data_IF_881015371615
#
_entry.id   IF_881015371615
#
_cell.length_a   1.000
_cell.length_b   1.000
_cell.length_c   1.000
_cell.angle_alpha   90.00
_cell.angle_beta   90.00
_cell.angle_gamma   90.00
#
_symmetry.space_group_name_H-M   'P 1'
#
loop_
_entity.id
_entity.type
_entity.pdbx_description
1 polymer ?
#
# COMPACT_ATOMS: atom_id res chain seq x y z
N UNK A 1 43.81 9.34 3.60
CA UNK A 1 42.28 10.72 3.84
C UNK A 1 42.38 12.28 3.05
N UNK A 2 41.31 12.07 2.16
CA UNK A 2 41.03 13.08 1.47
C UNK A 2 42.31 13.47 -0.18
N UNK A 3 41.72 13.10 -1.33
CA UNK A 3 42.02 13.92 -2.26
C UNK A 3 41.95 13.04 -3.30
N UNK A 4 40.09 13.03 -3.64
CA UNK A 4 39.94 12.40 -5.20
C UNK A 4 38.09 13.03 -5.58
N UNK A 5 38.22 14.24 -5.36
CA UNK A 5 37.03 15.48 -5.72
C UNK A 5 36.62 15.72 -6.69
N UNK A 6 36.10 15.41 -8.02
CA UNK A 6 35.49 15.38 -8.91
C UNK A 6 34.86 14.26 -9.76
N UNK A 7 33.76 14.46 -10.11
CA UNK A 7 32.87 14.21 -11.11
C UNK A 7 32.57 13.03 -11.03
N UNK A 8 31.37 12.05 -10.95
CA UNK A 8 30.88 11.37 -11.91
C UNK A 8 29.86 10.07 -11.52
N UNK A 9 29.59 10.11 -10.11
CA UNK A 9 28.21 9.01 -9.63
C UNK A 9 27.20 10.06 -9.88
N UNK A 10 26.66 9.90 -10.73
CA UNK A 10 25.26 10.44 -11.30
C UNK A 10 24.33 8.97 -10.37
N UNK A 11 23.92 10.49 -9.51
CA UNK A 11 21.69 10.27 -9.09
C UNK A 11 21.96 8.38 -9.02
N UNK A 12 21.78 7.63 -8.41
CA UNK A 12 21.32 6.96 -8.10
C UNK A 12 19.61 6.99 -7.81
N UNK A 13 18.97 8.02 -8.49
CA UNK A 13 17.24 7.51 -8.06
C UNK A 13 16.99 6.20 -8.43
N UNK A 14 17.18 5.43 -7.38
CA UNK A 14 16.76 4.35 -7.16
C UNK A 14 15.27 3.95 -7.38
N UNK A 15 14.75 3.91 -8.96
CA UNK A 15 13.54 3.26 -9.09
C UNK A 15 13.21 2.12 -8.68
N UNK A 16 12.59 2.15 -7.02
CA UNK A 16 12.21 1.47 -6.54
C UNK A 16 10.48 1.09 -7.03
N UNK A 17 10.89 0.01 -8.26
CA UNK A 17 9.41 0.26 -9.55
C UNK A 17 8.46 0.60 -8.01
N UNK A 18 7.82 1.29 -9.16
CA UNK A 18 6.15 1.96 -8.51
C UNK A 18 5.60 0.66 -8.21
N UNK A 19 5.88 1.07 -6.46
CA UNK A 19 5.16 -0.24 -5.53
C UNK A 19 3.94 0.68 -5.33
N UNK A 20 2.67 -0.24 -6.22
CA UNK A 20 1.10 0.68 -5.87
C UNK A 20 1.19 0.06 -4.34
N UNK A 21 0.89 1.27 -3.82
CA UNK A 21 0.20 1.13 -2.26
C UNK A 21 -1.32 0.97 -2.19
N UNK A 22 -2.00 -0.21 -2.21
CA UNK A 22 -3.96 -0.25 -2.25
C UNK A 22 -4.16 -0.78 -0.71
N UNK A 23 -4.66 0.71 -0.30
CA UNK A 23 -5.58 0.12 1.36
C UNK A 23 -7.05 -0.24 0.98
N UNK A 24 -7.45 -1.52 1.93
CA UNK A 24 -8.58 -2.31 1.94
C UNK A 24 -9.29 -1.00 3.25
N UNK A 25 -9.84 0.04 3.10
CA UNK A 25 -11.19 -0.40 4.35
C UNK A 25 -12.19 -1.44 4.19
N UNK A 26 -12.02 -1.41 5.32
CA UNK A 26 -13.00 -2.90 5.80
C UNK A 26 -13.95 -2.20 7.01
N UNK A 27 -14.33 -2.73 8.07
CA UNK A 27 -14.73 -2.38 8.78
C UNK A 27 -14.21 -2.53 10.38
N UNK A 28 -15.47 -3.10 11.42
CA UNK A 28 -15.01 -3.38 12.79
C UNK A 28 -13.89 -4.85 12.72
N UNK A 29 -13.57 -4.95 13.73
CA UNK A 29 -12.02 -5.84 13.52
C UNK A 29 -12.83 -7.32 13.88
N UNK A 30 -14.18 -6.83 14.71
CA UNK A 30 -14.67 -8.13 15.09
C UNK A 30 -15.29 -8.50 13.83
N UNK A 31 -15.81 -7.59 12.99
CA UNK A 31 -16.93 -8.27 11.75
C UNK A 31 -16.25 -9.17 10.71
N UNK A 32 -16.57 -9.54 10.04
CA UNK A 32 -16.61 -10.43 8.83
C UNK A 32 -15.27 -9.54 7.62
N UNK A 33 -15.59 -8.27 7.74
CA UNK A 33 -14.46 -8.02 6.24
C UNK A 33 -13.66 -7.89 7.00
N UNK A 34 -13.04 -7.43 8.15
CA UNK A 34 -11.72 -7.37 8.45
C UNK A 34 -10.63 -8.67 8.00
N UNK A 35 -11.09 -9.63 8.16
CA UNK A 35 -10.18 -10.99 8.11
C UNK A 35 -10.34 -11.04 7.07
N UNK A 36 -11.66 -10.96 6.25
CA UNK A 36 -11.60 -10.95 4.68
C UNK A 36 -10.38 -10.13 3.83
N UNK A 37 -10.31 -8.62 4.44
CA UNK A 37 -9.71 -7.97 3.94
C UNK A 37 -7.91 -8.36 3.60
N UNK A 38 -8.21 -8.83 5.05
CA UNK A 38 -6.68 -9.27 5.69
C UNK A 38 -6.55 -10.81 4.60
N UNK A 39 -7.20 -11.65 4.47
CA UNK A 39 -6.80 -12.78 3.71
C UNK A 39 -6.23 -12.33 2.12
N UNK A 40 -7.05 -11.34 1.71
CA UNK A 40 -7.01 -10.98 0.11
C UNK A 40 -5.78 -10.22 0.22
N UNK A 41 -5.42 -9.08 0.80
CA UNK A 41 -3.80 -8.64 1.36
C UNK A 41 -2.59 -9.69 1.34
N UNK A 42 -3.17 -10.86 1.83
CA UNK A 42 -2.35 -11.82 1.58
C UNK A 42 -2.06 -12.52 0.70
N UNK A 43 -3.56 -12.79 -0.38
CA UNK A 43 -3.03 -13.08 -1.94
C UNK A 43 -2.57 -12.05 -2.49
N UNK A 44 -2.42 -11.12 -2.69
CA UNK A 44 -1.83 -10.06 -3.17
C UNK A 44 -0.47 -9.84 -3.26
N UNK A 45 0.10 -9.72 -1.44
CA UNK A 45 1.41 -9.38 -1.74
C UNK A 45 2.00 -11.04 -1.54
N UNK A 46 1.69 -12.03 -1.82
CA UNK A 46 2.27 -12.84 -1.98
C UNK A 46 2.42 -12.94 -3.68
N UNK A 47 1.28 -12.27 -4.60
CA UNK A 47 2.49 -11.95 -6.38
C UNK A 47 2.52 -10.70 -6.09
N UNK A 48 3.64 -9.64 -5.34
CA UNK A 48 3.90 -8.64 -5.63
C UNK A 48 4.80 -9.09 -6.19
N UNK A 49 5.36 -9.40 -6.58
CA UNK A 49 6.58 -10.38 -7.53
C UNK A 49 6.07 -9.62 -8.97
N UNK A 50 4.98 -9.73 -9.10
CA UNK A 50 4.11 -10.37 -10.78
C UNK A 50 3.79 -9.20 -10.71
N UNK A 51 3.16 -8.10 -9.73
CA UNK A 51 1.94 -7.10 -10.10
C UNK A 51 2.89 -5.75 -9.31
N UNK A 52 3.47 -5.34 -8.54
CA UNK A 52 4.23 -4.54 -7.86
C UNK A 52 3.89 -3.89 -6.43
N UNK A 53 2.24 -4.42 -6.68
CA UNK A 53 1.08 -3.87 -5.63
C UNK A 53 1.34 -4.42 -4.11
N UNK A 54 0.63 -3.46 -3.45
CA UNK A 54 1.35 -3.85 -1.83
C UNK A 54 0.28 -3.41 -1.35
N UNK A 55 -0.54 -4.36 -0.39
CA UNK A 55 -2.09 -4.13 0.32
C UNK A 55 -1.95 -4.15 1.61
N UNK A 56 -2.70 -3.29 2.19
CA UNK A 56 -3.32 -3.35 3.45
C UNK A 56 -4.28 -2.96 3.85
N UNK A 57 -4.84 -3.12 4.84
CA UNK A 57 -6.12 -3.49 5.41
C UNK A 57 -6.61 -2.62 6.71
N UNK A 58 -7.12 -1.94 6.49
CA UNK A 58 -7.73 -0.88 8.14
C UNK A 58 -8.76 -1.27 8.62
N UNK A 59 -9.11 -0.92 9.83
CA UNK A 59 -10.17 -1.18 10.19
C UNK A 59 -11.23 -0.02 10.08
N UNK A 60 -12.19 -0.10 10.19
CA UNK A 60 -13.12 1.34 10.05
C UNK A 60 -14.36 1.00 10.65
N UNK A 61 -14.77 2.32 10.68
CA UNK A 61 -16.28 2.79 11.29
C UNK A 61 -17.39 2.09 10.40
N UNK A 62 -17.00 1.78 9.40
CA UNK A 62 -18.09 0.93 8.67
C UNK A 62 -18.55 1.81 6.79
N UNK A 63 -19.18 1.21 6.40
CA UNK A 63 -19.13 1.48 4.36
C UNK A 63 -19.22 3.01 4.16
N UNK A 64 -20.18 3.80 5.14
CA UNK A 64 -20.27 5.60 5.38
C UNK A 64 -19.20 5.90 5.38
N UNK A 65 -18.37 5.32 5.99
CA UNK A 65 -16.81 6.00 6.33
C UNK A 65 -16.33 5.68 4.82
N UNK A 66 -15.63 4.48 4.59
CA UNK A 66 -15.49 3.86 3.70
C UNK A 66 -15.44 4.80 2.11
N UNK A 67 -17.17 5.12 2.02
CA UNK A 67 -17.14 5.79 1.01
C UNK A 67 -16.86 6.94 0.97
N UNK A 68 -16.64 7.67 2.02
CA UNK A 68 -16.29 8.96 2.53
C UNK A 68 -14.84 9.11 2.30
N UNK A 69 -14.06 8.34 2.84
CA UNK A 69 -12.45 8.23 2.59
C UNK A 69 -12.17 7.99 1.48
N UNK A 70 -12.70 7.48 0.47
CA UNK A 70 -12.51 7.04 -0.88
C UNK A 70 -12.67 8.45 -1.41
N UNK A 71 -13.46 8.99 -1.68
CA UNK A 71 -13.98 10.30 -2.00
C UNK A 71 -12.51 10.78 -1.49
N UNK A 72 -12.12 11.19 -0.63
CA UNK A 72 -11.30 11.94 0.19
C UNK A 72 -9.76 11.36 -0.57
N UNK A 73 -9.60 10.40 -1.09
CA UNK A 73 -7.92 9.46 -1.64
C UNK A 73 -7.08 8.97 -0.76
N UNK A 74 -8.26 8.28 0.94
CA UNK A 74 -6.60 8.24 1.60
C UNK A 74 -7.15 6.54 2.08
N UNK A 75 -8.29 6.20 1.43
CA UNK A 75 -9.23 4.84 1.07
C UNK A 75 -9.02 4.36 -0.82
N UNK A 76 -7.84 3.46 -0.75
CA UNK A 76 -8.16 2.46 -2.14
C UNK A 76 -9.30 1.70 -2.46
N UNK A 77 -10.03 1.00 -1.97
CA UNK A 77 -11.32 0.28 -1.34
C UNK A 77 -11.70 0.47 -0.41
N UNK A 78 -13.13 -0.04 -0.44
CA UNK A 78 -13.90 -0.26 1.23
C UNK A 78 -15.54 -0.83 0.66
#
# INVERSE_FOLDING_TARGET
>A
MVCRFWAGFNNEYASLGQQTFVTIGTGGVTGVYYPNGGAICRLVNKNRKKHGIRCFTESTGGSVYNLNTIRAGELDMG
#
